data_IF_499284765039
#
_entry.id   IF_499284765039
#
_cell.length_a   1.000
_cell.length_b   1.000
_cell.length_c   1.000
_cell.angle_alpha   90.00
_cell.angle_beta   90.00
_cell.angle_gamma   90.00
#
_symmetry.space_group_name_H-M   'P 1'
#
loop_
_entity.id
_entity.type
_entity.pdbx_description
1 polymer ?
#
# COMPACT_ATOMS: atom_id res chain seq x y z
N UNK A 1 -14.56 3.43 19.78
CA UNK A 1 -15.02 2.01 19.35
C UNK A 1 -14.86 1.83 18.06
N UNK A 2 -13.67 1.37 17.68
CA UNK A 2 -13.62 0.95 16.01
C UNK A 2 -14.75 0.51 15.38
N UNK A 3 -15.37 1.49 14.00
CA UNK A 3 -15.87 1.61 13.34
C UNK A 3 -15.47 1.60 12.02
N UNK A 4 -16.31 0.79 10.88
CA UNK A 4 -15.76 1.20 9.69
C UNK A 4 -17.32 1.93 9.11
N UNK A 5 -16.62 2.92 8.40
CA UNK A 5 -17.45 3.45 7.21
C UNK A 5 -17.66 3.73 5.43
N UNK A 6 -18.29 2.96 5.24
CA UNK A 6 -19.16 2.50 3.91
C UNK A 6 -19.37 3.51 3.28
N UNK A 7 -18.61 4.39 2.11
CA UNK A 7 -19.64 4.82 1.16
C UNK A 7 -19.16 4.14 -0.56
N UNK A 8 -20.17 3.95 -1.03
CA UNK A 8 -20.19 2.62 -1.87
C UNK A 8 -21.36 3.00 -2.64
N UNK A 9 -21.25 2.92 -3.96
CA UNK A 9 -22.65 3.17 -4.63
C UNK A 9 -23.29 1.87 -5.55
N UNK A 10 -22.20 0.87 -5.71
CA UNK A 10 -22.09 -0.10 -5.95
C UNK A 10 -22.63 -1.20 -5.16
N UNK A 11 -23.92 -1.79 -6.09
CA UNK A 11 -24.30 -3.23 -4.84
C UNK A 11 -23.94 -4.12 -4.69
N UNK A 12 -23.00 -4.51 -5.71
CA UNK A 12 -22.17 -5.55 -5.24
C UNK A 12 -21.32 -5.93 -4.33
N UNK A 13 -20.56 -4.14 -4.76
CA UNK A 13 -19.21 -4.09 -3.06
C UNK A 13 -20.02 -3.79 -2.19
N UNK A 14 -20.87 -2.91 -2.38
CA UNK A 14 -21.56 -2.97 -0.63
C UNK A 14 -21.67 -4.26 0.18
N UNK A 15 -22.12 -5.17 -0.77
CA UNK A 15 -22.95 -6.42 -0.26
C UNK A 15 -21.39 -6.83 0.27
N UNK A 16 -20.26 -6.98 -0.61
CA UNK A 16 -18.80 -7.62 -0.14
C UNK A 16 -18.76 -6.75 0.88
N UNK A 17 -18.36 -5.98 1.25
CA UNK A 17 -17.98 -4.67 1.98
C UNK A 17 -18.49 -5.13 3.37
N UNK A 18 -19.71 -5.09 3.29
CA UNK A 18 -20.76 -5.31 4.33
C UNK A 18 -20.18 -6.41 4.78
N UNK A 19 -19.42 -7.62 4.89
CA UNK A 19 -19.01 -8.77 5.32
C UNK A 19 -17.52 -9.03 5.51
N UNK A 20 -16.57 -7.72 5.43
CA UNK A 20 -15.48 -8.35 5.63
C UNK A 20 -14.85 -7.99 6.96
N UNK A 21 -15.59 -8.28 8.10
CA UNK A 21 -15.22 -8.06 9.42
C UNK A 21 -16.34 -8.00 10.09
N UNK A 22 -16.21 -8.42 11.45
CA UNK A 22 -17.20 -8.18 12.54
C UNK A 22 -17.20 -6.94 13.08
N UNK A 23 -16.25 -5.81 12.79
CA UNK A 23 -16.29 -4.50 13.09
C UNK A 23 -17.91 -4.10 12.66
N UNK A 24 -18.69 -3.19 13.93
CA UNK A 24 -19.91 -2.39 13.37
C UNK A 24 -19.71 -1.85 12.38
N UNK A 25 -20.71 -1.32 11.25
CA UNK A 25 -20.65 -0.72 10.02
C UNK A 25 -21.18 0.42 9.98
N UNK A 26 -21.22 1.64 9.41
CA UNK A 26 -22.32 2.40 8.82
C UNK A 26 -22.04 2.67 7.75
N UNK A 27 -23.66 3.16 6.84
CA UNK A 27 -23.33 3.24 5.61
C UNK A 27 -23.66 4.63 5.04
N UNK A 28 -23.01 5.37 4.37
CA UNK A 28 -23.06 6.45 4.27
C UNK A 28 -23.39 6.98 2.79
N UNK A 29 -24.10 7.84 2.86
CA UNK A 29 -24.90 8.38 1.75
C UNK A 29 -24.21 9.60 0.98
N UNK A 30 -24.00 10.33 2.11
CA UNK A 30 -22.78 11.81 1.65
C UNK A 30 -21.47 11.26 1.97
N UNK A 31 -20.50 12.21 1.61
CA UNK A 31 -18.96 12.44 2.13
C UNK A 31 -18.90 13.74 3.44
N UNK A 32 -19.98 14.53 2.80
CA UNK A 32 -20.12 15.58 4.29
C UNK A 32 -20.15 15.18 5.84
N UNK A 33 -19.20 14.89 6.13
CA UNK A 33 -18.56 14.42 7.95
C UNK A 33 -19.07 15.53 8.85
N UNK A 34 -19.86 15.70 9.48
CA UNK A 34 -19.98 16.90 10.77
C UNK A 34 -18.30 16.48 12.00
N UNK A 35 -17.71 17.29 12.10
CA UNK A 35 -16.28 16.51 12.71
C UNK A 35 -16.33 16.23 14.51
N UNK A 36 -17.96 17.02 14.13
CA UNK A 36 -18.09 16.55 15.95
C UNK A 36 -18.72 14.83 16.01
N UNK A 37 -19.49 14.34 15.29
CA UNK A 37 -19.57 12.88 15.51
C UNK A 37 -18.55 11.58 15.03
N UNK A 38 -17.45 11.98 14.74
CA UNK A 38 -16.59 11.08 14.59
C UNK A 38 -15.40 11.77 14.97
N UNK A 39 -14.66 10.38 15.81
CA UNK A 39 -12.70 10.61 15.91
C UNK A 39 -12.37 9.98 15.12
N UNK A 40 -11.54 10.51 14.83
CA UNK A 40 -9.97 10.31 13.29
C UNK A 40 -9.95 9.00 13.65
N UNK A 41 -9.56 8.53 15.19
CA UNK A 41 -8.48 7.55 15.61
C UNK A 41 -9.80 6.07 15.87
N UNK A 42 -11.01 6.43 16.02
CA UNK A 42 -11.83 5.27 16.08
C UNK A 42 -12.52 4.64 14.69
N UNK A 43 -12.49 5.77 13.62
CA UNK A 43 -12.89 5.38 12.50
C UNK A 43 -12.25 4.95 11.33
N UNK A 44 -12.33 4.16 10.22
CA UNK A 44 -11.64 3.78 8.99
C UNK A 44 -13.03 3.91 8.04
N UNK A 45 -12.69 4.73 7.13
CA UNK A 45 -13.66 5.24 5.85
C UNK A 45 -13.24 4.02 4.22
N UNK A 46 -14.16 3.53 4.29
CA UNK A 46 -14.05 2.63 2.90
C UNK A 46 -14.71 3.19 2.36
N UNK A 47 -13.92 4.09 1.30
CA UNK A 47 -14.41 5.24 0.38
C UNK A 47 -14.59 4.35 -1.56
N UNK A 48 -15.65 4.29 -2.39
CA UNK A 48 -15.61 4.01 -3.42
C UNK A 48 -15.59 5.40 -4.30
N UNK A 49 -14.49 5.45 -5.34
CA UNK A 49 -13.64 6.81 -6.47
C UNK A 49 -15.30 6.52 -7.08
N UNK A 50 -15.70 7.57 -7.22
CA UNK A 50 -16.99 7.49 -8.37
C UNK A 50 -16.31 7.79 -9.87
N UNK A 51 -16.84 7.00 -10.68
CA UNK A 51 -16.40 6.91 -12.18
C UNK A 51 -16.11 8.32 -12.56
N UNK A 52 -17.01 9.43 -12.29
CA UNK A 52 -16.79 10.21 -13.00
C UNK A 52 -15.94 11.65 -12.38
N UNK A 53 -15.43 11.16 -11.09
CA UNK A 53 -14.43 11.42 -10.27
C UNK A 53 -15.39 12.92 -9.33
N UNK A 54 -16.68 12.97 -9.10
CA UNK A 54 -17.66 13.78 -8.55
C UNK A 54 -16.92 13.88 -7.18
N UNK A 55 -16.76 12.63 -6.41
CA UNK A 55 -16.23 12.81 -4.72
C UNK A 55 -14.69 12.93 -4.37
N UNK A 56 -13.99 13.59 -5.56
CA UNK A 56 -12.40 13.42 -4.96
C UNK A 56 -12.23 14.36 -4.43
N UNK A 57 -12.93 15.59 -4.31
CA UNK A 57 -12.97 16.84 -3.46
C UNK A 57 -13.39 16.83 -2.29
N UNK A 58 -13.81 15.85 -2.21
CA UNK A 58 -14.69 15.86 -0.61
C UNK A 58 -13.55 14.49 -0.12
N UNK A 59 -13.07 13.59 -1.06
CA UNK A 59 -12.10 12.49 0.08
C UNK A 59 -10.75 13.38 0.30
N UNK A 60 -10.55 14.22 -0.42
CA UNK A 60 -9.36 15.09 -0.55
C UNK A 60 -9.31 16.13 0.94
N UNK A 61 -10.51 16.86 1.00
CA UNK A 61 -11.02 17.73 2.44
C UNK A 61 -10.89 16.73 3.31
N UNK A 62 -11.75 14.84 3.22
CA UNK A 62 -11.35 14.32 4.78
C UNK A 62 -10.07 13.89 4.96
N UNK A 63 -9.19 13.89 3.41
CA UNK A 63 -7.77 13.39 4.19
C UNK A 63 -7.39 14.42 4.91
N UNK A 64 -7.58 16.04 4.19
CA UNK A 64 -6.61 17.18 5.37
C UNK A 64 -7.41 17.31 6.46
N UNK A 65 -8.57 16.64 6.65
CA UNK A 65 -8.84 16.49 8.06
C UNK A 65 -8.42 15.04 8.75
N UNK A 66 -7.14 14.42 8.52
CA UNK A 66 -6.69 13.51 8.91
C UNK A 66 -7.85 12.22 8.79
N UNK A 67 -8.83 12.44 8.42
CA UNK A 67 -9.18 10.47 8.08
C UNK A 67 -8.63 9.38 7.59
N UNK A 68 -8.77 8.50 8.41
CA UNK A 68 -7.81 7.14 8.23
C UNK A 68 -9.11 6.44 6.58
N UNK A 69 -8.36 6.56 5.50
CA UNK A 69 -9.45 6.53 4.66
C UNK A 69 -8.34 5.16 3.80
N UNK A 70 -9.10 4.17 3.31
CA UNK A 70 -9.16 3.00 2.47
C UNK A 70 -10.25 3.59 1.38
N UNK A 71 -9.55 3.65 0.15
CA UNK A 71 -9.92 4.02 -1.16
C UNK A 71 -9.83 3.08 -2.37
N UNK A 72 -10.91 2.78 -3.05
CA UNK A 72 -11.65 1.94 -3.84
C UNK A 72 -11.70 2.31 -5.13
N UNK A 73 -10.78 2.08 -6.36
CA UNK A 73 -11.45 2.25 -7.82
C UNK A 73 -11.76 1.38 -8.70
N UNK A 74 -13.02 1.39 -9.26
CA UNK A 74 -13.49 0.71 -10.27
C UNK A 74 -12.30 -0.09 -11.55
N UNK A 75 -11.61 0.61 -11.70
CA UNK A 75 -10.43 0.71 -12.71
C UNK A 75 -9.18 0.94 -12.11
N UNK A 76 -8.61 0.24 -11.46
CA UNK A 76 -7.47 0.74 -10.33
C UNK A 76 -6.65 0.47 -11.43
N UNK A 77 -5.69 1.57 -11.14
CA UNK A 77 -4.02 1.73 -12.02
C UNK A 77 -2.91 2.05 -10.55
N UNK A 78 -1.87 1.86 -10.93
CA UNK A 78 -0.58 2.26 -10.03
C UNK A 78 -0.31 3.86 -10.12
N UNK A 79 -0.93 4.61 -11.24
CA UNK A 79 -0.17 5.79 -11.36
C UNK A 79 -1.42 6.81 -10.24
N UNK A 80 -2.57 6.11 -10.35
CA UNK A 80 -3.76 6.82 -9.78
C UNK A 80 -3.94 6.66 -7.86
N UNK A 81 -2.92 5.15 -8.16
CA UNK A 81 -2.67 4.78 -6.53
C UNK A 81 -1.82 5.71 -5.63
N UNK A 82 -0.46 5.90 -6.39
CA UNK A 82 0.42 6.52 -6.06
C UNK A 82 0.00 8.32 -5.64
N UNK A 83 -0.92 8.70 -6.61
CA UNK A 83 -1.46 10.12 -6.22
C UNK A 83 -2.32 9.96 -5.47
N UNK A 84 -2.87 9.45 -4.67
CA UNK A 84 -3.64 9.38 -3.59
C UNK A 84 -2.96 8.88 -2.13
N UNK A 85 -1.57 8.05 -2.55
CA UNK A 85 -1.19 7.94 -1.32
C UNK A 85 -0.16 9.31 -1.09
N UNK A 86 0.42 9.77 -2.15
CA UNK A 86 0.67 11.12 -1.59
C UNK A 86 -0.29 12.13 -0.77
N UNK A 87 -1.27 11.91 -1.39
CA UNK A 87 -2.31 12.91 -0.62
C UNK A 87 -2.75 12.44 1.01
N UNK A 88 -1.95 11.40 1.03
CA UNK A 88 -2.29 10.17 2.75
C UNK A 88 -3.29 9.46 2.51
N UNK A 89 -4.23 8.95 1.84
CA UNK A 89 -4.73 7.41 2.13
C UNK A 89 -3.75 6.64 2.56
N UNK A 90 -4.72 5.67 3.23
CA UNK A 90 -4.14 4.39 3.67
C UNK A 90 -3.86 3.12 3.23
N UNK A 91 -4.94 3.08 2.28
CA UNK A 91 -4.89 1.92 1.51
C UNK A 91 -5.35 2.17 -0.24
N UNK A 92 -5.03 1.43 -1.10
CA UNK A 92 -5.96 1.58 -1.79
C UNK A 92 -6.13 0.11 -2.91
N UNK A 93 -7.22 -0.37 -3.49
CA UNK A 93 -7.50 -1.23 -3.85
C UNK A 93 -8.74 -1.46 -4.99
N UNK A 94 -9.37 -2.11 -5.74
CA UNK A 94 -10.24 -2.29 -6.66
C UNK A 94 -11.27 -2.54 -6.06
N UNK A 95 -13.20 -1.89 -6.39
CA UNK A 95 -13.75 -1.91 -5.80
C UNK A 95 -14.50 -3.48 -5.69
N UNK A 96 -13.94 -4.34 -6.39
CA UNK A 96 -14.81 -5.64 -6.31
C UNK A 96 -13.58 -6.73 -6.14
N UNK A 97 -12.47 -6.19 -5.28
CA UNK A 97 -11.45 -6.73 -4.50
C UNK A 97 -12.42 -8.11 -3.91
N UNK A 98 -12.01 -9.29 -3.88
CA UNK A 98 -11.81 -10.11 -2.73
C UNK A 98 -12.03 -9.99 -1.15
N UNK A 99 -13.49 -10.02 -0.95
CA UNK A 99 -13.62 -9.70 0.64
C UNK A 99 -12.53 -10.13 1.52
N UNK A 100 -11.65 -11.26 1.30
CA UNK A 100 -9.95 -11.41 2.38
C UNK A 100 -8.91 -10.56 1.92
N UNK A 101 -9.24 -9.59 0.80
CA UNK A 101 -7.81 -8.60 0.37
C UNK A 101 -8.60 -7.42 1.10
N UNK A 102 -9.46 -7.49 1.63
CA UNK A 102 -10.62 -6.00 1.96
C UNK A 102 -10.39 -6.00 3.59
N UNK A 103 -10.43 -7.41 3.85
CA UNK A 103 -10.45 -7.42 5.60
C UNK A 103 -9.05 -7.56 5.65
N UNK A 104 -7.88 -7.90 5.02
CA UNK A 104 -6.68 -7.75 5.24
C UNK A 104 -6.27 -6.21 5.26
N UNK A 105 -6.52 -5.73 4.49
CA UNK A 105 -6.16 -4.46 4.39
C UNK A 105 -6.41 -3.44 5.43
N UNK A 106 -8.17 -3.89 5.55
CA UNK A 106 -8.62 -3.10 7.00
C UNK A 106 -7.89 -3.35 8.12
N UNK A 107 -7.07 -4.82 8.37
CA UNK A 107 -6.56 -5.07 9.45
C UNK A 107 -5.52 -4.67 9.68
N UNK A 108 -4.69 -4.58 8.58
CA UNK A 108 -3.27 -3.42 8.20
C UNK A 108 -3.39 -2.17 8.89
N UNK A 109 -4.52 -1.27 8.18
CA UNK A 109 -4.50 -0.35 8.97
C UNK A 109 -4.74 0.28 9.89
N UNK A 110 -5.67 -0.89 10.32
CA UNK A 110 -6.37 -0.43 11.78
C UNK A 110 -4.95 -0.94 12.81
N UNK A 111 -4.06 -1.37 12.40
CA UNK A 111 -2.64 -1.84 13.43
C UNK A 111 -1.88 -0.29 13.27
N UNK A 112 -1.86 1.02 12.73
CA UNK A 112 -1.29 1.91 11.98
C UNK A 112 -0.65 1.74 11.00
N UNK A 113 -0.65 0.56 10.30
CA UNK A 113 0.21 0.51 9.14
C UNK A 113 -0.13 0.92 7.73
N UNK A 114 0.16 0.94 6.13
CA UNK A 114 -0.30 1.01 5.23
C UNK A 114 -0.34 0.26 4.17
N UNK A 115 -1.79 0.45 4.04
CA UNK A 115 -1.89 -1.20 3.27
C UNK A 115 -1.30 -0.58 1.41
N UNK A 116 -0.36 -1.23 0.74
CA UNK A 116 0.11 -1.61 -0.38
C UNK A 116 -0.27 -2.44 -1.54
N UNK A 117 -1.04 -2.55 -2.42
CA UNK A 117 -1.50 -3.43 -3.36
C UNK A 117 -0.13 -3.42 -4.51
N UNK A 118 0.41 -4.67 -4.71
CA UNK A 118 1.11 -4.95 -5.26
C UNK A 118 1.89 -4.29 -6.50
N UNK A 119 0.86 -3.95 -7.50
CA UNK A 119 1.12 -2.81 -8.33
C UNK A 119 1.76 -1.72 -7.95
N UNK A 120 1.43 -1.13 -6.84
CA UNK A 120 1.13 0.25 -6.57
C UNK A 120 2.77 0.23 -5.89
N UNK A 121 2.72 -0.89 -5.04
CA UNK A 121 4.07 -0.85 -4.31
C UNK A 121 5.41 -0.75 -5.50
N UNK A 122 5.10 -2.16 -6.44
CA UNK A 122 6.25 -2.51 -7.78
C UNK A 122 6.28 -0.27 -8.66
N UNK A 123 5.39 -0.23 -8.89
CA UNK A 123 5.72 1.48 -8.99
C UNK A 123 6.01 2.40 -8.07
N UNK A 124 5.54 2.32 -7.35
CA UNK A 124 7.03 3.35 -6.18
C UNK A 124 8.35 3.06 -6.07
N UNK A 125 8.29 1.37 -5.73
CA UNK A 125 9.92 1.09 -6.42
C UNK A 125 10.33 1.67 -7.30
N UNK A 126 9.67 1.03 -8.89
CA UNK A 126 10.28 1.70 -9.87
C UNK A 126 10.92 3.14 -10.03
N UNK A 127 9.91 4.14 -9.09
CA UNK A 127 9.79 5.68 -9.30
C UNK A 127 11.19 5.85 -8.54
N UNK A 128 11.28 5.40 -7.38
CA UNK A 128 12.08 5.55 -6.65
C UNK A 128 13.91 5.30 -6.82
N UNK A 129 14.07 4.15 -7.96
CA UNK A 129 14.95 3.21 -8.66
C UNK A 129 15.60 4.14 -9.51
N UNK A 130 14.55 5.08 -10.45
CA UNK A 130 14.65 5.40 -11.50
C UNK A 130 15.33 6.85 -11.45
N UNK A 131 15.44 7.52 -9.82
CA UNK A 131 16.24 8.93 -9.45
C UNK A 131 17.67 8.24 -9.42
N UNK A 132 18.40 7.83 -10.37
CA UNK A 132 20.07 7.44 -10.45
C UNK A 132 20.83 8.74 -9.56
N UNK A 133 21.79 7.96 -8.53
CA UNK A 133 23.17 9.05 -8.21
C UNK A 133 23.89 7.86 -8.21
N UNK A 134 25.18 8.60 -7.97
CA UNK A 134 26.35 7.57 -8.23
C UNK A 134 26.10 6.45 -7.45
N UNK A 135 26.39 5.16 -7.43
CA UNK A 135 26.43 4.00 -6.84
C UNK A 135 27.32 4.17 -5.05
N UNK A 136 27.00 4.32 -4.00
CA UNK A 136 27.71 3.54 -2.82
C UNK A 136 27.13 2.19 -2.93
N UNK A 137 27.90 1.28 -2.80
CA UNK A 137 27.37 -0.21 -2.75
C UNK A 137 27.68 -0.37 -1.32
N UNK A 138 28.04 0.04 -0.59
CA UNK A 138 28.57 -0.01 1.12
C UNK A 138 27.45 -0.97 1.65
N UNK A 139 26.15 -0.99 1.61
CA UNK A 139 24.88 -1.49 1.79
C UNK A 139 25.08 -3.39 1.16
N UNK A 140 26.15 -3.88 0.07
CA UNK A 140 26.39 -5.23 -0.18
C UNK A 140 27.24 -5.61 1.02
N UNK A 141 28.07 -4.78 1.59
CA UNK A 141 29.38 -5.88 2.25
C UNK A 141 28.75 -6.92 3.33
N UNK A 142 27.53 -6.72 3.57
CA UNK A 142 27.01 -7.81 4.95
C UNK A 142 25.93 -9.29 4.22
N UNK A 143 25.67 -8.77 2.94
CA UNK A 143 25.09 -9.48 2.19
C UNK A 143 25.56 -10.70 1.25
N UNK A 144 25.03 -12.00 1.26
CA UNK A 144 25.13 -12.97 0.38
C UNK A 144 24.86 -12.63 -1.17
N UNK A 145 25.40 -13.03 -2.38
CA UNK A 145 25.28 -12.98 -3.95
C UNK A 145 24.25 -13.22 -3.81
N UNK A 146 23.35 -14.41 -3.15
CA UNK A 146 22.03 -14.31 -3.79
C UNK A 146 20.90 -13.27 -2.57
N UNK A 147 21.49 -13.25 -1.96
CA UNK A 147 20.56 -11.73 -1.00
C UNK A 147 20.95 -10.39 -1.82
N UNK A 148 22.13 -10.24 -2.43
CA UNK A 148 22.54 -9.09 -3.81
C UNK A 148 21.60 -9.16 -5.03
N UNK A 149 21.54 -10.68 -5.43
CA UNK A 149 20.98 -10.83 -6.75
C UNK A 149 19.67 -10.54 -6.63
N UNK A 150 18.56 -11.11 -5.02
CA UNK A 150 17.75 -10.70 -4.90
C UNK A 150 16.69 -9.22 -4.93
N UNK A 151 17.82 -8.50 -4.12
CA UNK A 151 18.12 -7.04 -3.75
C UNK A 151 17.81 -6.38 -5.14
N UNK A 152 18.78 -6.33 -6.36
CA UNK A 152 19.03 -5.47 -7.46
C UNK A 152 17.28 -5.70 -8.41
N UNK A 153 16.63 -7.00 -8.24
CA UNK A 153 15.81 -7.62 -8.54
C UNK A 153 14.87 -7.14 -7.98
N UNK A 154 14.57 -6.62 -6.56
CA UNK A 154 13.87 -5.77 -5.89
C UNK A 154 14.00 -4.21 -6.40
N UNK A 155 14.73 -4.04 -6.59
CA UNK A 155 15.11 -2.61 -6.65
C UNK A 155 14.61 -2.31 -8.11
N UNK A 156 14.56 -3.43 -8.83
CA UNK A 156 13.53 -3.63 -10.63
C UNK A 156 12.13 -3.21 -10.41
N UNK A 157 11.61 -3.35 -9.17
CA UNK A 157 10.76 -3.73 -8.95
C UNK A 157 9.76 -4.92 -9.17
N UNK A 158 10.24 -6.17 -9.17
CA UNK A 158 10.15 -7.28 -9.39
C UNK A 158 9.22 -8.17 -8.47
N UNK A 159 8.28 -9.07 -8.21
CA UNK A 159 7.32 -9.39 -7.50
C UNK A 159 8.28 -10.62 -7.36
N UNK A 160 7.74 -11.46 -6.10
CA UNK A 160 8.92 -12.39 -5.69
C UNK A 160 8.33 -13.83 -6.52
N UNK A 161 7.15 -13.86 -7.62
CA UNK A 161 7.40 -14.29 -8.25
C UNK A 161 7.88 -14.37 -9.82
N UNK A 162 8.35 -13.04 -10.03
CA UNK A 162 9.30 -12.51 -11.09
C UNK A 162 10.53 -13.13 -10.94
N UNK A 163 11.05 -12.55 -9.53
CA UNK A 163 12.29 -13.06 -9.43
C UNK A 163 12.23 -14.26 -9.22
N UNK A 164 11.99 -15.07 -8.55
CA UNK A 164 11.74 -16.74 -8.39
C UNK A 164 12.19 -17.20 -10.46
N UNK A 165 11.05 -17.24 -10.96
CA UNK A 165 11.53 -17.52 -12.54
C UNK A 165 12.43 -16.85 -12.98
N UNK A 166 13.38 -15.51 -12.88
CA UNK A 166 14.53 -15.60 -13.11
C UNK A 166 15.89 -15.69 -12.91
N UNK A 167 15.77 -16.13 -11.71
CA UNK A 167 16.71 -16.62 -10.55
C UNK A 167 16.53 -18.49 -10.73
N UNK A 168 15.64 -18.75 -11.30
CA UNK A 168 15.19 -20.59 -11.63
C UNK A 168 15.53 -20.74 -9.79
N UNK A 169 14.70 -20.62 -9.23
CA UNK A 169 14.49 -21.05 -8.01
C UNK A 169 12.81 -20.91 -7.09
N UNK A 170 12.59 -21.23 -6.23
CA UNK A 170 11.21 -21.37 -5.32
C UNK A 170 10.54 -19.97 -5.17
N UNK A 171 9.20 -19.62 -5.34
CA UNK A 171 8.99 -18.44 -4.77
C UNK A 171 9.09 -18.39 -3.08
N UNK A 172 8.90 -19.64 -2.47
CA UNK A 172 9.16 -20.16 -1.34
C UNK A 172 10.83 -19.37 -0.65
N UNK A 173 11.82 -19.81 -1.72
CA UNK A 173 12.94 -19.44 -1.28
C UNK A 173 13.37 -17.96 -1.66
N UNK A 174 12.75 -17.45 -2.80
CA UNK A 174 12.50 -15.85 -2.60
C UNK A 174 11.90 -15.17 -1.42
N UNK A 175 11.35 -15.92 -0.92
CA UNK A 175 10.65 -14.74 0.49
C UNK A 175 11.49 -15.32 1.61
N UNK A 176 12.38 -15.99 1.32
CA UNK A 176 13.41 -16.47 2.53
C UNK A 176 14.76 -15.68 2.65
N UNK A 177 15.24 -15.14 1.15
CA UNK A 177 16.34 -14.10 0.92
C UNK A 177 15.34 -12.72 1.03
N UNK A 178 14.52 -12.55 0.81
CA UNK A 178 13.98 -11.21 1.22
C UNK A 178 13.83 -10.83 3.00
N UNK A 179 13.15 -12.14 3.48
CA UNK A 179 13.23 -11.98 4.56
C UNK A 179 14.40 -11.72 5.23
N UNK A 180 15.40 -12.26 4.69
CA UNK A 180 16.95 -12.17 5.36
C UNK A 180 17.41 -10.85 5.24
N UNK A 181 16.89 -10.43 3.92
CA UNK A 181 17.50 -8.51 3.10
C UNK A 181 16.88 -7.80 4.21
N UNK A 182 15.79 -7.87 4.46
CA UNK A 182 14.93 -7.02 5.83
C UNK A 182 15.47 -6.96 7.17
N UNK A 183 15.86 -8.31 7.68
CA UNK A 183 16.55 -8.26 8.85
C UNK A 183 17.89 -7.87 8.58
N UNK A 184 18.89 -7.98 8.01
CA UNK A 184 20.50 -7.36 7.72
C UNK A 184 20.47 -6.05 7.23
N UNK A 185 19.37 -5.79 6.94
CA UNK A 185 19.53 -4.36 6.11
C UNK A 185 18.63 -3.62 7.38
N UNK A 186 17.83 -4.15 8.20
CA UNK A 186 16.99 -3.30 9.24
C UNK A 186 15.99 -2.60 8.79
N UNK A 187 15.37 -3.12 7.58
CA UNK A 187 14.20 -3.10 7.13
C UNK A 187 13.08 -3.23 7.44
N UNK A 188 11.99 -2.70 7.60
CA UNK A 188 10.66 -3.06 7.97
C UNK A 188 9.54 -3.81 7.35
N UNK A 189 9.81 -3.39 6.29
CA UNK A 189 9.10 -4.02 4.65
C UNK A 189 10.20 -3.83 3.53
N UNK A 190 9.40 -4.15 2.60
CA UNK A 190 9.77 -4.14 1.23
C UNK A 190 10.52 -2.50 0.60
N UNK A 191 8.99 -1.58 0.73
CA UNK A 191 9.24 -0.43 0.18
C UNK A 191 11.02 0.61 1.42
N UNK A 192 10.81 -0.06 2.81
CA UNK A 192 11.36 0.16 3.17
C UNK A 192 12.93 0.23 3.45
N UNK A 193 12.98 -0.93 2.88
CA UNK A 193 13.96 -1.83 2.30
C UNK A 193 14.75 -1.01 0.88
N UNK A 194 13.68 -0.35 -0.11
CA UNK A 194 14.45 0.39 -1.37
C UNK A 194 14.60 1.71 -0.80
N UNK A 195 13.78 2.41 -0.09
CA UNK A 195 13.91 3.42 0.49
C UNK A 195 16.04 3.77 1.41
N UNK A 196 15.78 2.51 2.20
CA UNK A 196 16.95 2.26 2.73
C UNK A 196 18.38 2.17 1.96
N UNK A 197 18.10 1.91 1.14
CA UNK A 197 19.10 1.62 -0.22
C UNK A 197 19.25 2.53 -1.06
N UNK A 198 18.49 3.28 -1.29
CA UNK A 198 18.49 4.43 -2.42
C UNK A 198 19.51 5.29 -1.14
N UNK A 199 18.97 5.96 -0.20
CA UNK A 199 19.17 6.99 0.89
C UNK A 199 21.11 6.53 0.97
N UNK A 200 21.51 5.05 1.05
CA UNK A 200 22.76 4.81 1.55
C UNK A 200 23.89 5.37 -0.03
N UNK A 201 22.99 5.07 -0.98
CA UNK A 201 24.14 5.33 -2.38
C UNK A 201 24.12 7.34 -2.61
N UNK A 202 23.16 8.11 -1.88
CA UNK A 202 23.06 9.31 -1.62
C UNK A 202 23.94 9.79 -0.44
N UNK A 203 24.17 9.28 0.50
CA UNK A 203 25.00 9.67 1.66
C UNK A 203 26.58 10.00 1.86
N UNK A 204 26.97 9.30 0.24
CA UNK A 204 28.16 9.41 0.32
C UNK A 204 28.37 10.25 -0.93
N UNK A 205 27.64 11.19 -1.16
CA UNK A 205 28.17 12.37 -2.53
C UNK A 205 27.84 13.78 -1.53
#
# INVERSE_FOLDING_TARGET
MKQLQLFVQEPQALKNWSNVTTLPKKILYSLQLSPKEYTVDENLLLIQLLPDASNQLEVENLLKQQYHILLFSNIPSAQEGMQWFQKGIKGYLNTFAHPDRIEQAVSTILTGNIWLGQSVMQSMIQAISNQSSPVNEGWKETLTEREIETADWILQGKSNLEIANAMNISERTVKAHVHNLLEKLDAKDRLNLVIKIQNWTRESS
#
